data_IF_748333006681
#
_entry.id   IF_748333006681
#
_cell.length_a   1.000
_cell.length_b   1.000
_cell.length_c   1.000
_cell.angle_alpha   90.00
_cell.angle_beta   90.00
_cell.angle_gamma   90.00
#
_symmetry.space_group_name_H-M   'P 1'
#
loop_
_entity.id
_entity.type
_entity.pdbx_description
1 polymer ?
#
# COMPACT_ATOMS: atom_id res chain seq x y z
N UNK A 1 24.24 6.65 5.88
CA UNK A 1 23.06 5.52 6.39
C UNK A 1 23.53 4.84 7.41
N UNK A 2 24.70 4.47 7.77
CA UNK A 2 25.41 4.18 8.94
C UNK A 2 24.38 4.52 10.81
N UNK A 3 23.80 5.37 10.23
CA UNK A 3 23.07 5.73 11.58
C UNK A 3 21.59 5.53 11.57
N UNK A 4 20.91 4.62 10.70
CA UNK A 4 19.94 4.52 10.47
C UNK A 4 20.13 2.86 10.93
N UNK A 5 18.79 2.40 12.21
CA UNK A 5 18.94 1.34 12.35
C UNK A 5 17.60 0.39 12.21
N UNK A 6 17.88 -0.27 11.34
CA UNK A 6 16.75 -0.93 10.88
C UNK A 6 15.84 -2.18 11.91
N UNK A 7 14.29 -2.33 11.99
CA UNK A 7 13.56 -2.60 12.25
C UNK A 7 12.96 -3.65 11.32
N UNK A 8 12.84 -4.84 11.88
CA UNK A 8 11.69 -5.82 11.39
C UNK A 8 10.15 -5.33 11.80
N UNK A 9 9.59 -5.95 10.77
CA UNK A 9 8.08 -6.77 11.36
C UNK A 9 7.82 -7.18 12.52
N UNK A 10 6.76 -6.54 13.45
CA UNK A 10 6.74 -7.24 14.78
C UNK A 10 8.01 -7.01 15.81
N UNK A 11 8.95 -6.75 15.47
CA UNK A 11 10.18 -6.49 16.09
C UNK A 11 10.42 -5.75 16.84
N UNK A 12 9.82 -6.00 18.61
CA UNK A 12 10.02 -4.80 19.57
C UNK A 12 11.29 -3.93 19.97
N UNK A 13 10.95 -2.67 19.94
CA UNK A 13 12.34 -2.10 20.16
C UNK A 13 11.80 -0.78 21.80
N UNK A 14 13.01 -1.24 22.38
CA UNK A 14 12.85 -0.26 23.39
C UNK A 14 13.86 0.87 23.22
N UNK A 15 13.90 2.30 23.80
CA UNK A 15 14.87 3.40 23.56
C UNK A 15 14.39 4.54 24.58
N UNK A 16 15.26 4.49 25.66
CA UNK A 16 14.66 5.80 27.00
C UNK A 16 13.27 5.40 27.42
N UNK A 17 12.98 4.26 27.69
CA UNK A 17 11.33 3.92 28.74
C UNK A 17 10.08 3.88 27.19
N UNK A 18 10.37 4.71 25.82
CA UNK A 18 9.74 4.07 24.35
C UNK A 18 9.53 2.41 23.91
N UNK A 19 8.77 1.91 23.99
CA UNK A 19 8.28 0.85 22.74
C UNK A 19 7.80 1.30 21.80
N UNK A 20 8.63 0.51 20.71
CA UNK A 20 7.62 0.53 19.85
C UNK A 20 7.96 -0.44 18.99
N UNK A 21 7.26 -1.13 18.18
CA UNK A 21 7.14 -2.20 16.51
C UNK A 21 6.26 -1.61 15.50
N UNK A 22 6.57 -1.96 14.61
CA UNK A 22 5.93 -1.75 13.38
C UNK A 22 4.82 -3.37 13.07
N UNK A 23 3.91 -2.56 12.20
CA UNK A 23 2.95 -3.90 11.64
C UNK A 23 3.05 -3.45 10.33
N UNK A 24 2.17 -4.17 8.76
CA UNK A 24 2.29 -4.06 7.64
C UNK A 24 1.60 -3.17 7.40
N UNK A 25 1.73 -1.51 6.73
CA UNK A 25 0.42 -0.95 6.67
C UNK A 25 0.15 -1.16 5.20
N UNK A 26 0.54 -2.39 4.04
CA UNK A 26 0.40 -2.24 2.66
C UNK A 26 0.81 -0.72 2.27
N UNK A 27 0.02 -0.47 1.17
CA UNK A 27 0.27 0.88 0.28
C UNK A 27 1.70 0.89 -0.74
N UNK A 28 2.84 0.76 -0.20
CA UNK A 28 3.93 0.27 -1.03
C UNK A 28 4.72 -0.19 -0.48
N UNK A 29 6.13 -1.09 -1.08
CA UNK A 29 6.77 -2.32 -0.35
C UNK A 29 7.18 -1.58 1.15
N UNK A 30 7.53 -2.03 1.71
CA UNK A 30 8.42 -1.55 3.13
C UNK A 30 7.21 -0.07 4.26
N UNK A 31 6.29 -0.07 3.56
CA UNK A 31 5.21 0.59 4.55
C UNK A 31 4.53 0.05 5.77
N UNK A 32 4.74 1.20 6.86
CA UNK A 32 4.97 0.42 8.03
C UNK A 32 3.81 1.30 8.99
N UNK A 33 2.75 1.06 9.88
CA UNK A 33 2.40 1.23 11.21
C UNK A 33 3.15 1.49 12.26
N UNK A 34 3.23 2.25 12.43
CA UNK A 34 4.07 1.78 14.08
C UNK A 34 2.72 2.27 15.25
N UNK A 35 3.06 0.91 15.85
CA UNK A 35 2.41 0.90 17.65
C UNK A 35 3.64 1.55 19.16
N UNK A 36 3.03 2.15 19.03
CA UNK A 36 4.26 3.23 20.26
C UNK A 36 3.66 3.19 21.68
N UNK A 37 4.18 2.53 22.44
CA UNK A 37 4.03 2.35 24.05
C UNK A 37 4.73 3.16 25.10
N UNK A 38 4.62 3.79 25.50
CA UNK A 38 4.74 4.89 26.55
C UNK A 38 4.25 4.82 27.65
N UNK A 39 4.69 4.21 29.10
CA UNK A 39 4.04 3.52 29.93
C UNK A 39 2.80 2.57 29.63
N UNK A 40 2.16 2.98 29.99
CA UNK A 40 0.70 2.25 29.55
C UNK A 40 -0.28 2.49 28.79
N UNK A 41 0.39 3.69 27.77
CA UNK A 41 -0.40 4.56 27.11
C UNK A 41 0.07 3.70 25.43
N UNK A 42 -1.21 3.51 24.80
CA UNK A 42 -0.47 3.08 23.40
C UNK A 42 -1.03 4.25 21.94
N UNK A 43 -0.18 4.63 20.88
CA UNK A 43 -0.47 5.23 20.10
C UNK A 43 -0.22 4.23 18.81
N UNK A 44 -1.10 4.14 18.16
CA UNK A 44 -0.99 3.61 16.66
C UNK A 44 -0.88 4.34 15.56
N UNK A 45 0.50 4.85 15.17
CA UNK A 45 0.39 5.89 13.81
C UNK A 45 0.47 4.82 12.58
N UNK A 46 -0.66 5.30 11.80
CA UNK A 46 -0.30 4.69 10.49
C UNK A 46 0.54 4.95 9.54
N UNK A 47 0.97 6.17 8.87
CA UNK A 47 1.07 6.72 8.07
C UNK A 47 0.14 6.50 6.92
N UNK A 48 0.27 6.67 5.76
CA UNK A 48 -0.56 5.81 4.52
C UNK A 48 -0.80 4.69 4.81
N UNK A 49 -2.42 3.86 4.49
CA UNK A 49 -2.49 2.54 4.64
C UNK A 49 -3.63 2.08 3.83
N UNK A 50 -3.55 0.65 3.41
CA UNK A 50 -4.00 0.44 2.58
C UNK A 50 -4.49 -1.06 3.31
N UNK A 51 -6.15 -1.34 2.92
CA UNK A 51 -6.39 -2.20 3.45
C UNK A 51 -6.79 -3.12 2.23
N UNK A 52 -7.04 -2.81 1.20
CA UNK A 52 -7.64 -3.68 -0.10
C UNK A 52 -5.89 -4.60 -0.38
N UNK A 53 -6.05 -5.72 -0.51
CA UNK A 53 -4.89 -6.56 -0.88
C UNK A 53 -4.68 -6.48 -2.51
N UNK A 54 -3.35 -6.20 -2.88
CA UNK A 54 -2.99 -5.84 -3.93
C UNK A 54 -2.24 -7.33 -4.63
N UNK A 55 -1.45 -7.36 -5.99
CA UNK A 55 -0.89 -8.56 -6.17
C UNK A 55 0.36 -8.84 -5.49
N UNK A 56 0.99 -7.55 -5.25
CA UNK A 56 2.19 -7.56 -4.81
C UNK A 56 2.73 -7.03 -3.01
N UNK A 57 1.33 -6.51 -2.74
CA UNK A 57 1.51 -5.94 -1.46
C UNK A 57 0.18 -7.05 -0.85
N UNK A 58 0.24 -7.62 0.75
CA UNK A 58 -0.80 -7.42 1.72
C UNK A 58 -1.20 -6.22 1.87
N UNK A 59 -2.80 -6.05 2.59
CA UNK A 59 -3.58 -5.34 3.41
C UNK A 59 -2.79 -4.92 4.63
N UNK A 60 -3.00 -4.46 5.25
CA UNK A 60 -2.62 -3.17 6.31
C UNK A 60 -3.20 -4.02 7.55
N UNK A 61 -2.15 -4.67 8.19
CA UNK A 61 -2.61 -5.31 9.52
C UNK A 61 -3.81 -4.85 10.27
N UNK A 62 -5.08 -5.51 11.36
CA UNK A 62 -5.20 -5.24 12.20
C UNK A 62 -4.31 -5.43 13.60
N UNK A 63 -4.19 -4.28 14.24
CA UNK A 63 -3.04 -4.74 15.50
C UNK A 63 -3.94 -5.61 16.74
N UNK A 64 -3.21 -6.58 17.21
CA UNK A 64 -3.89 -7.38 18.11
C UNK A 64 -3.91 -6.95 19.42
N UNK A 65 -3.41 -5.65 19.89
CA UNK A 65 -3.40 -4.64 20.71
C UNK A 65 -4.28 -3.61 20.64
N UNK A 66 -5.36 -3.55 21.12
CA UNK A 66 -6.42 -2.00 20.64
C UNK A 66 -5.11 -0.88 21.03
N UNK A 67 -5.17 0.07 20.02
CA UNK A 67 -4.64 1.72 20.18
C UNK A 67 -5.67 2.40 21.50
N UNK A 68 -4.76 3.44 22.31
CA UNK A 68 -5.44 4.06 22.80
C UNK A 68 -5.81 5.39 22.39
N UNK A 69 -4.45 6.03 21.61
CA UNK A 69 -5.03 7.18 20.58
C UNK A 69 -4.54 6.27 18.78
N UNK A 70 -5.28 6.62 18.18
CA UNK A 70 -5.43 6.34 16.62
C UNK A 70 -4.86 7.59 15.99
N UNK A 71 -3.50 7.92 14.95
CA UNK A 71 -3.37 8.60 14.24
C UNK A 71 -3.44 8.57 13.02
N UNK A 72 -4.24 8.78 11.78
CA UNK A 72 -4.64 7.87 10.95
C UNK A 72 -4.67 8.82 9.66
N UNK A 73 -4.06 8.51 8.58
CA UNK A 73 -4.20 9.33 7.23
C UNK A 73 -6.09 9.58 6.80
N UNK A 74 -6.02 10.83 5.87
CA UNK A 74 -7.66 10.83 5.83
C UNK A 74 -7.31 11.38 4.27
N UNK A 75 -6.88 10.85 3.32
CA UNK A 75 -6.59 11.03 1.87
C UNK A 75 -7.83 11.25 0.74
N UNK A 76 -8.47 10.56 1.39
CA UNK A 76 -9.92 10.33 0.58
C UNK A 76 -10.74 10.57 1.40
N UNK A 77 -11.07 11.19 2.66
CA UNK A 77 -11.72 11.44 3.35
C UNK A 77 -13.18 10.52 2.99
N UNK A 78 -14.05 11.35 2.75
CA UNK A 78 -15.28 10.20 2.65
C UNK A 78 -15.56 9.84 1.15
N UNK A 79 -14.61 9.55 0.22
CA UNK A 79 -14.48 9.11 -1.20
C UNK A 79 -14.26 7.65 -1.49
N UNK A 80 -15.04 6.78 -1.66
CA UNK A 80 -15.23 5.40 -2.21
C UNK A 80 -14.71 5.50 -3.29
N UNK A 81 -13.87 4.33 -3.47
CA UNK A 81 -12.88 3.99 -5.02
C UNK A 81 -13.17 2.91 -5.43
N UNK A 82 -14.58 2.34 -5.17
CA UNK A 82 -15.10 1.28 -6.17
C UNK A 82 -14.26 -0.02 -5.69
N UNK A 83 -14.82 -1.19 -6.42
CA UNK A 83 -14.19 -2.12 -6.55
C UNK A 83 -13.18 -2.51 -7.34
N UNK A 84 -12.11 -2.95 -6.83
CA UNK A 84 -10.63 -2.80 -7.87
C UNK A 84 -11.14 -3.61 -8.90
N UNK A 85 -11.44 -4.82 -9.08
CA UNK A 85 -11.96 -5.04 -10.21
C UNK A 85 -12.52 -3.90 -11.66
N UNK A 86 -13.48 -3.85 -11.57
CA UNK A 86 -13.93 -2.58 -12.17
C UNK A 86 -12.99 -1.60 -12.59
N UNK A 87 -12.13 -1.33 -11.43
CA UNK A 87 -10.99 -0.04 -11.50
C UNK A 87 -9.77 -0.80 -12.81
N UNK A 88 -10.07 -2.13 -12.23
CA UNK A 88 -9.08 -2.99 -13.24
C UNK A 88 -9.56 -2.97 -14.76
N UNK A 89 -10.17 -3.44 -14.90
CA UNK A 89 -11.18 -3.81 -15.94
C UNK A 89 -10.74 -2.01 -17.31
N UNK A 90 -11.72 -0.91 -16.23
CA UNK A 90 -11.47 0.59 -16.52
C UNK A 90 -10.02 0.70 -17.12
N UNK A 91 -8.96 0.54 -16.18
CA UNK A 91 -7.75 0.67 -16.92
C UNK A 91 -7.64 -0.11 -18.27
N UNK A 92 -7.72 -1.59 -18.04
CA UNK A 92 -6.87 -2.04 -19.24
C UNK A 92 -7.78 -1.81 -20.26
N UNK A 93 -9.31 -1.73 -20.28
CA UNK A 93 -10.46 -1.15 -21.43
C UNK A 93 -10.07 0.09 -22.07
N UNK A 94 -9.21 1.01 -21.13
CA UNK A 94 -8.85 2.03 -21.94
C UNK A 94 -7.54 1.62 -22.74
N UNK A 95 -6.58 1.13 -22.21
CA UNK A 95 -5.28 0.87 -22.94
C UNK A 95 -5.57 0.50 -23.84
N UNK A 96 -5.98 -0.66 -24.00
CA UNK A 96 -6.71 -1.51 -25.23
C UNK A 96 -7.20 -0.10 -26.38
N UNK A 97 -8.44 0.19 -25.44
CA UNK A 97 -9.08 1.03 -26.97
C UNK A 97 -7.54 1.92 -27.62
N UNK A 98 -6.98 2.62 -26.68
CA UNK A 98 -5.92 3.44 -27.38
C UNK A 98 -4.45 2.98 -28.23
N UNK A 99 -4.66 1.36 -28.19
CA UNK A 99 -3.16 0.63 -28.63
C UNK A 99 -4.38 0.34 -29.97
N UNK A 100 -5.73 0.10 -29.87
CA UNK A 100 -6.13 -0.51 -31.14
C UNK A 100 -6.49 0.82 -31.87
N UNK A 101 -6.56 2.04 -31.85
CA UNK A 101 -6.52 2.85 -32.88
C UNK A 101 -4.71 3.13 -33.45
N UNK A 102 -3.85 2.69 -32.92
CA UNK A 102 -2.80 2.90 -33.56
C UNK A 102 -2.18 3.49 -32.46
N UNK A 103 -2.42 4.40 -31.38
CA UNK A 103 -2.00 5.43 -30.66
C UNK A 103 -0.99 4.74 -29.53
N UNK A 104 -0.47 5.50 -28.76
CA UNK A 104 0.59 5.33 -27.94
C UNK A 104 -0.21 5.44 -26.44
N UNK A 105 0.30 4.76 -25.35
CA UNK A 105 -0.43 4.96 -24.16
C UNK A 105 1.08 5.41 -23.14
N UNK A 106 0.13 6.62 -22.54
CA UNK A 106 1.59 7.09 -21.58
C UNK A 106 1.47 6.91 -20.51
N UNK A 107 1.49 6.33 -19.27
CA UNK A 107 0.99 6.33 -17.75
C UNK A 107 1.71 6.89 -16.64
N UNK A 108 1.92 8.01 -16.61
CA UNK A 108 2.83 9.00 -15.56
C UNK A 108 2.83 8.20 -14.06
N UNK A 109 3.58 7.59 -13.33
CA UNK A 109 3.43 7.23 -12.22
C UNK A 109 5.29 6.89 -11.87
N UNK A 110 4.94 7.07 -10.18
CA UNK A 110 6.27 6.87 -9.61
C UNK A 110 6.95 5.86 -9.67
N UNK A 111 8.27 5.59 -9.06
CA UNK A 111 9.01 4.74 -9.66
C UNK A 111 8.99 3.44 -8.73
N UNK A 112 8.76 4.28 -7.39
CA UNK A 112 7.94 2.47 -6.62
C UNK A 112 6.20 2.98 -6.41
N UNK A 113 5.97 1.72 -5.77
CA UNK A 113 4.57 1.68 -5.22
C UNK A 113 3.52 0.84 -6.30
N UNK A 114 2.69 2.28 -6.61
CA UNK A 114 1.68 1.71 -8.01
C UNK A 114 2.04 1.25 -9.23
N UNK A 115 3.88 1.55 -9.53
CA UNK A 115 4.14 0.90 -11.00
C UNK A 115 4.48 -0.52 -10.97
N UNK A 116 4.68 -1.33 -10.08
CA UNK A 116 4.68 -2.66 -9.52
C UNK A 116 3.55 -3.42 -10.27
N UNK A 117 2.38 -2.65 -9.50
CA UNK A 117 1.08 -3.29 -9.74
C UNK A 117 0.40 -2.93 -10.83
N UNK A 118 0.91 -1.90 -11.89
CA UNK A 118 0.27 -1.66 -12.94
C UNK A 118 1.06 -2.33 -14.01
N UNK A 119 1.93 -2.90 -13.96
CA UNK A 119 2.81 -3.68 -14.73
C UNK A 119 2.35 -5.18 -14.60
N UNK A 120 2.03 -5.87 -13.24
CA UNK A 120 1.59 -7.26 -13.59
C UNK A 120 0.30 -6.87 -13.88
N UNK A 121 -0.98 -5.93 -13.62
CA UNK A 121 -2.31 -6.01 -14.09
C UNK A 121 -2.12 -6.22 -15.70
N UNK A 122 -1.24 -5.48 -16.62
CA UNK A 122 -0.91 -5.12 -17.71
C UNK A 122 -0.38 -6.58 -18.37
N UNK A 123 0.32 -7.47 -18.09
CA UNK A 123 1.20 -7.89 -17.62
C UNK A 123 -0.33 -10.08 -18.19
N UNK A 124 -0.94 -9.85 -16.85
CA UNK A 124 -2.17 -10.65 -17.02
C UNK A 124 -2.89 -10.29 -17.95
N UNK A 125 -2.92 -9.10 -18.54
CA UNK A 125 -4.44 -8.80 -19.25
C UNK A 125 -3.93 -8.87 -20.70
N UNK A 126 -2.24 -9.14 -21.12
CA UNK A 126 -1.67 -9.79 -22.35
C UNK A 126 -1.71 -10.81 -22.15
N UNK A 127 -0.74 -11.36 -21.33
CA UNK A 127 -1.10 -13.28 -21.37
C UNK A 127 -2.62 -13.93 -21.56
N UNK A 128 -4.18 -12.95 -20.84
CA UNK A 128 -5.02 -13.32 -21.28
C UNK A 128 -5.80 -13.09 -22.86
N UNK A 129 -4.61 -11.94 -23.96
CA UNK A 129 -5.34 -11.52 -24.95
C UNK A 129 -4.25 -11.83 -25.71
N UNK A 130 -3.84 -12.94 -26.20
CA UNK A 130 -2.26 -13.37 -26.96
C UNK A 130 -2.51 -12.26 -28.28
N UNK A 131 -3.41 -12.10 -29.18
CA UNK A 131 -3.93 -11.51 -30.37
C UNK A 131 -4.08 -10.17 -30.27
N UNK A 132 -3.75 -9.51 -29.39
CA UNK A 132 -3.64 -8.12 -29.27
C UNK A 132 -2.10 -7.57 -29.32
#
# INVERSE_FOLDING_TARGET
MEKIIDINFHQTVTYKGVKFWCLHAGHVLGAAMFMIEIADVRILYTGDYSRVEDRHLKAAEIPQRKPDILVVESTFGGRSLGPIHEREQKFTSRVRDILKRGGRCLVPVFALGRAQELLLILEEFWERNPDM
#
